data_IF_611170286363
#
_entry.id   IF_611170286363
#
_cell.length_a   1.000
_cell.length_b   1.000
_cell.length_c   1.000
_cell.angle_alpha   90.00
_cell.angle_beta   90.00
_cell.angle_gamma   90.00
#
_symmetry.space_group_name_H-M   'P 1'
#
loop_
_entity.id
_entity.type
_entity.pdbx_description
1 polymer ?
#
# COMPACT_ATOMS: atom_id res chain seq x y z
N UNK A 1 24.45 -55.66 12.46
CA UNK A 1 24.41 -55.72 11.10
C UNK A 1 23.73 -53.86 10.77
N UNK A 2 24.84 -53.22 10.47
CA UNK A 2 24.17 -52.05 9.97
C UNK A 2 25.10 -51.28 8.95
N UNK A 3 24.82 -51.36 8.05
CA UNK A 3 25.92 -51.06 6.57
C UNK A 3 25.68 -49.40 6.77
N UNK A 4 26.61 -48.56 7.04
CA UNK A 4 27.38 -47.33 6.89
C UNK A 4 27.22 -46.73 5.89
N UNK A 5 26.02 -46.09 5.43
CA UNK A 5 26.01 -45.92 3.57
C UNK A 5 27.08 -44.24 3.29
N UNK A 6 28.30 -44.88 3.53
CA UNK A 6 29.83 -44.35 2.61
C UNK A 6 29.03 -43.15 1.25
N UNK A 7 28.57 -42.02 1.89
CA UNK A 7 28.12 -40.83 0.67
C UNK A 7 29.95 -40.44 0.02
N UNK A 8 29.99 -41.15 -1.05
CA UNK A 8 30.97 -40.77 -1.94
C UNK A 8 31.34 -39.02 -2.14
N UNK A 9 32.37 -38.76 -1.90
CA UNK A 9 33.06 -37.72 -2.18
C UNK A 9 32.66 -37.03 -3.29
N UNK A 10 32.34 -37.49 -4.07
CA UNK A 10 32.49 -37.42 -5.71
C UNK A 10 31.29 -36.33 -6.06
N UNK A 11 29.88 -37.25 -5.63
CA UNK A 11 29.08 -36.08 -5.80
C UNK A 11 28.81 -34.44 -4.87
N UNK A 12 29.34 -34.50 -4.16
CA UNK A 12 29.21 -33.50 -3.16
C UNK A 12 30.41 -32.28 -3.69
N UNK A 13 31.56 -32.96 -4.32
CA UNK A 13 32.09 -31.89 -5.35
C UNK A 13 31.58 -31.54 -6.63
N UNK A 14 31.00 -32.42 -7.47
CA UNK A 14 29.90 -32.37 -8.83
C UNK A 14 29.17 -31.25 -8.47
N UNK A 15 27.75 -31.70 -7.26
CA UNK A 15 27.02 -30.34 -6.77
C UNK A 15 27.91 -29.16 -6.59
N UNK A 16 28.58 -29.08 -6.28
CA UNK A 16 29.51 -27.79 -5.77
C UNK A 16 29.70 -26.99 -7.01
N UNK A 17 30.26 -27.68 -8.17
CA UNK A 17 30.47 -26.96 -9.26
C UNK A 17 29.25 -26.71 -10.07
N UNK A 18 28.33 -27.68 -10.07
CA UNK A 18 27.39 -27.06 -10.75
C UNK A 18 26.18 -25.98 -10.27
N UNK A 19 26.13 -25.65 -8.99
CA UNK A 19 25.79 -24.84 -8.49
C UNK A 19 26.73 -23.31 -8.60
N UNK A 20 27.83 -23.31 -8.65
CA UNK A 20 28.88 -22.34 -8.81
C UNK A 20 28.60 -22.12 -10.54
N UNK A 21 28.36 -23.11 -11.24
CA UNK A 21 27.80 -22.89 -12.82
C UNK A 21 26.98 -21.79 -13.03
N UNK A 22 25.85 -22.38 -12.56
CA UNK A 22 24.20 -21.85 -12.25
C UNK A 22 24.53 -20.49 -11.84
N UNK A 23 25.07 -20.16 -10.67
CA UNK A 23 25.49 -18.85 -10.26
C UNK A 23 26.24 -18.14 -10.93
N UNK A 24 27.28 -18.23 -11.87
CA UNK A 24 27.69 -17.41 -12.78
C UNK A 24 27.00 -17.32 -14.02
N UNK A 25 26.17 -17.91 -14.60
CA UNK A 25 25.14 -18.26 -16.06
C UNK A 25 24.06 -17.07 -15.12
N UNK A 26 23.21 -17.21 -13.97
CA UNK A 26 22.40 -16.23 -13.43
C UNK A 26 23.14 -14.78 -13.23
N UNK A 27 24.00 -14.75 -12.88
CA UNK A 27 24.89 -13.54 -12.78
C UNK A 27 25.23 -12.75 -14.43
N UNK A 28 25.81 -13.47 -15.59
CA UNK A 28 25.22 -13.26 -16.55
C UNK A 28 24.57 -12.83 -17.49
N UNK A 29 23.40 -13.89 -16.79
CA UNK A 29 21.78 -13.40 -17.42
C UNK A 29 21.28 -11.78 -17.04
N UNK A 30 21.21 -11.62 -15.17
CA UNK A 30 21.05 -10.81 -14.66
C UNK A 30 21.68 -9.24 -15.91
N UNK A 31 22.97 -9.30 -16.26
CA UNK A 31 24.12 -8.40 -16.67
C UNK A 31 23.22 -7.76 -18.28
N UNK A 32 23.49 -8.91 -18.90
CA UNK A 32 22.65 -9.25 -20.23
C UNK A 32 21.43 -8.50 -20.30
N UNK A 33 20.10 -8.98 -19.32
CA UNK A 33 19.16 -8.36 -19.01
C UNK A 33 19.39 -6.70 -18.57
N UNK A 34 20.22 -6.04 -18.08
CA UNK A 34 20.40 -4.78 -17.80
C UNK A 34 20.83 -4.29 -19.23
N UNK A 35 21.63 -4.81 -20.09
CA UNK A 35 22.22 -4.52 -21.29
C UNK A 35 20.69 -4.00 -21.88
N UNK A 36 20.22 -5.05 -22.14
CA UNK A 36 18.96 -5.60 -23.31
C UNK A 36 17.79 -4.28 -22.42
N UNK A 37 17.42 -3.99 -21.50
CA UNK A 37 16.58 -2.70 -21.01
C UNK A 37 17.01 -1.31 -21.45
N UNK A 38 18.68 -1.10 -21.27
CA UNK A 38 19.37 -0.02 -21.54
C UNK A 38 19.24 0.31 -23.13
N UNK A 39 19.06 -0.80 -24.00
CA UNK A 39 18.92 -0.88 -25.55
C UNK A 39 17.52 -0.33 -25.75
N UNK A 40 16.50 -1.35 -25.14
CA UNK A 40 15.13 -0.92 -25.19
C UNK A 40 14.77 0.19 -25.16
N UNK A 41 15.12 0.99 -23.53
CA UNK A 41 15.14 2.04 -23.40
C UNK A 41 15.63 3.44 -24.46
N UNK A 42 16.53 3.26 -24.91
CA UNK A 42 17.25 4.15 -26.48
C UNK A 42 16.61 4.09 -27.72
N UNK A 43 16.32 2.50 -27.60
CA UNK A 43 15.04 2.60 -29.14
C UNK A 43 13.58 3.57 -29.01
N UNK A 44 13.33 3.26 -27.27
CA UNK A 44 11.76 4.08 -26.94
C UNK A 44 11.74 5.77 -27.13
N UNK A 45 13.32 6.15 -26.04
CA UNK A 45 13.51 7.50 -26.99
C UNK A 45 13.45 8.12 -27.96
N UNK A 46 14.39 7.08 -29.19
CA UNK A 46 14.33 7.45 -30.31
C UNK A 46 13.14 7.32 -31.30
N UNK A 47 12.24 6.30 -30.71
CA UNK A 47 10.48 6.52 -31.62
C UNK A 47 10.18 7.80 -30.84
N UNK A 48 10.29 8.30 -29.60
CA UNK A 48 9.64 9.35 -29.27
C UNK A 48 9.89 10.82 -30.01
N UNK A 49 11.53 10.68 -30.29
CA UNK A 49 12.32 11.69 -31.11
C UNK A 49 11.41 11.98 -32.51
N UNK A 50 10.92 10.32 -32.80
CA UNK A 50 10.49 10.73 -34.60
C UNK A 50 8.93 10.73 -34.82
N UNK A 51 8.40 10.96 -33.26
CA UNK A 51 6.74 11.20 -33.39
C UNK A 51 6.13 9.95 -33.00
N UNK A 52 7.16 8.35 -32.72
CA UNK A 52 6.44 7.15 -32.97
C UNK A 52 5.87 6.46 -31.73
N UNK A 53 4.85 5.92 -31.84
CA UNK A 53 4.63 5.60 -30.50
C UNK A 53 5.72 4.21 -29.81
N UNK A 54 6.21 4.27 -28.68
CA UNK A 54 7.37 3.41 -27.91
C UNK A 54 7.16 1.95 -28.20
N UNK A 55 8.05 1.48 -29.12
CA UNK A 55 8.27 0.26 -29.70
C UNK A 55 8.44 -1.32 -28.33
N UNK A 56 8.90 -1.09 -27.56
CA UNK A 56 9.08 -1.41 -25.87
C UNK A 56 8.00 -1.24 -24.93
N UNK A 57 7.60 -1.94 -24.61
CA UNK A 57 6.96 -2.06 -23.08
C UNK A 57 8.02 -2.06 -22.53
N UNK A 58 8.81 -0.94 -21.84
CA UNK A 58 9.64 -1.40 -20.29
C UNK A 58 9.18 -1.49 -19.71
N UNK A 59 8.88 -2.65 -18.82
CA UNK A 59 8.37 -3.01 -17.27
C UNK A 59 9.36 -1.55 -16.72
N UNK A 60 8.61 -0.46 -15.87
CA UNK A 60 9.87 0.24 -15.27
C UNK A 60 9.55 -0.75 -14.21
N UNK A 61 10.65 -0.85 -14.04
CA UNK A 61 11.07 -1.53 -12.36
C UNK A 61 9.88 -0.99 -11.71
N UNK A 62 9.00 -1.77 -11.50
CA UNK A 62 7.84 -1.16 -10.62
C UNK A 62 8.48 -0.93 -9.12
N UNK A 63 8.61 -0.18 -8.54
CA UNK A 63 9.43 0.52 -7.54
C UNK A 63 8.83 -0.76 -6.06
N UNK A 64 10.12 -1.81 -6.47
CA UNK A 64 9.70 -2.91 -5.56
C UNK A 64 9.11 -2.76 -4.81
N UNK A 65 8.25 -2.42 -3.90
CA UNK A 65 7.60 -1.69 -2.70
C UNK A 65 8.73 -3.08 -1.62
N UNK A 66 9.71 -2.27 -0.92
CA UNK A 66 9.99 -3.61 -0.20
C UNK A 66 9.55 -4.55 0.39
N UNK A 67 9.61 -5.49 -0.11
CA UNK A 67 8.85 -7.03 0.51
C UNK A 67 8.97 -7.44 2.59
N UNK A 68 9.89 -6.74 2.75
CA UNK A 68 10.26 -6.40 3.97
C UNK A 68 9.73 -5.59 4.52
N UNK A 69 9.00 -5.10 5.47
CA UNK A 69 8.65 -4.16 6.48
C UNK A 69 9.66 -4.01 7.79
N UNK A 70 10.33 -2.28 7.22
CA UNK A 70 11.19 -1.72 8.11
C UNK A 70 10.47 -1.57 9.39
N UNK A 71 10.88 -2.27 11.09
CA UNK A 71 10.78 -2.13 11.96
C UNK A 71 10.67 -0.48 12.41
N UNK A 72 11.12 0.20 11.91
CA UNK A 72 10.42 1.58 12.08
C UNK A 72 10.51 2.96 10.84
N UNK A 73 9.78 1.69 10.02
CA UNK A 73 8.76 2.61 9.09
C UNK A 73 7.24 3.00 9.22
N UNK A 74 7.16 2.90 10.29
CA UNK A 74 5.45 3.50 10.25
C UNK A 74 5.78 4.53 11.51
N UNK A 75 6.58 4.71 12.05
CA UNK A 75 6.94 5.40 13.48
C UNK A 75 6.57 6.57 13.20
N UNK A 76 5.39 7.22 13.57
CA UNK A 76 5.01 9.09 13.59
C UNK A 76 3.79 8.72 12.42
N UNK A 77 3.83 7.67 11.78
CA UNK A 77 3.17 8.22 10.33
C UNK A 77 1.54 7.79 10.69
N UNK A 78 0.48 8.68 10.04
CA UNK A 78 -0.92 8.66 10.00
C UNK A 78 -1.02 6.90 9.80
N UNK A 79 -2.18 6.78 10.86
CA UNK A 79 -2.61 5.49 10.39
C UNK A 79 -3.11 4.99 8.87
N UNK A 80 -4.03 6.00 8.07
CA UNK A 80 -4.50 5.81 6.99
C UNK A 80 -3.33 5.44 5.73
N UNK A 81 -2.10 6.42 6.41
CA UNK A 81 -1.09 6.11 5.14
C UNK A 81 -0.42 4.95 5.22
N UNK A 82 0.08 4.68 6.90
CA UNK A 82 0.23 3.24 7.00
C UNK A 82 -0.08 2.13 6.66
N UNK A 83 -1.89 2.00 6.88
CA UNK A 83 -1.98 0.89 6.21
C UNK A 83 -2.13 1.13 4.61
N UNK A 84 -2.31 2.10 3.79
CA UNK A 84 -2.25 2.31 2.31
C UNK A 84 -0.71 1.57 1.73
N UNK A 85 0.40 2.11 2.81
CA UNK A 85 1.15 1.37 2.23
C UNK A 85 1.50 -0.22 2.26
N UNK A 86 0.91 -0.59 3.50
CA UNK A 86 0.92 -1.88 3.67
C UNK A 86 -0.31 -3.05 2.77
N UNK A 87 -1.48 -2.46 2.39
CA UNK A 87 -1.98 -3.17 1.26
C UNK A 87 -1.25 -2.65 -0.11
N UNK A 88 -0.69 -1.69 -0.54
CA UNK A 88 0.39 -1.42 -1.87
C UNK A 88 1.32 -2.25 -1.87
N UNK A 89 1.79 -2.74 -0.94
CA UNK A 89 3.17 -3.83 -1.01
C UNK A 89 2.57 -4.64 -0.91
N UNK A 90 1.37 -5.75 -0.15
CA UNK A 90 0.47 -6.68 -0.08
C UNK A 90 0.33 -7.05 -1.83
N UNK A 91 -0.65 -6.25 -2.37
CA UNK A 91 -0.89 -6.13 -3.66
C UNK A 91 0.33 -6.97 -4.78
N UNK A 92 1.26 -5.91 -4.22
CA UNK A 92 2.42 -5.84 -5.29
C UNK A 92 3.27 -7.48 -5.08
N UNK A 93 2.90 -8.20 -3.87
CA UNK A 93 3.34 -9.31 -3.39
C UNK A 93 1.96 -10.57 -3.87
N UNK A 94 1.32 -9.69 -4.80
CA UNK A 94 -0.44 -10.36 -5.38
C UNK A 94 -0.86 -11.30 -3.98
N UNK A 95 -0.57 -11.08 -3.05
CA UNK A 95 -1.45 -11.05 -1.79
C UNK A 95 -3.22 -10.83 -1.51
N UNK A 96 -3.31 -9.26 -2.67
CA UNK A 96 -4.26 -9.12 -2.36
C UNK A 96 -4.78 -8.19 -0.95
N UNK A 97 -6.06 -8.54 -1.24
CA UNK A 97 -6.86 -7.72 0.12
C UNK A 97 -6.33 -8.48 1.21
N UNK A 98 -6.76 -7.61 2.55
CA UNK A 98 -5.95 -8.46 4.44
C UNK A 98 -6.74 -8.44 5.08
N UNK A 99 -6.96 -9.18 6.27
CA UNK A 99 -7.74 -9.02 7.18
C UNK A 99 -7.15 -8.19 8.41
N UNK A 100 -8.17 -7.82 9.23
CA UNK A 100 -7.63 -6.48 10.10
C UNK A 100 -6.35 -7.36 11.20
N UNK A 101 -6.44 -8.29 11.55
CA UNK A 101 -5.60 -9.20 11.99
C UNK A 101 -3.83 -9.18 11.14
N UNK A 102 -4.01 -9.39 10.12
CA UNK A 102 -2.68 -9.21 9.09
C UNK A 102 -2.63 -7.77 8.82
N UNK A 103 -3.47 -6.52 9.01
CA UNK A 103 -2.94 -5.56 8.82
C UNK A 103 -2.46 -4.81 10.21
N UNK A 104 -2.70 -5.33 11.34
CA UNK A 104 -2.61 -5.27 12.59
C UNK A 104 -0.97 -5.37 12.82
N UNK A 105 -0.75 -6.99 12.66
CA UNK A 105 0.39 -7.81 12.74
C UNK A 105 2.15 -6.38 12.09
N UNK A 106 1.43 -6.37 10.69
CA UNK A 106 1.85 -5.43 9.68
C UNK A 106 2.35 -4.33 9.96
N UNK A 107 1.38 -3.59 11.07
CA UNK A 107 1.90 -2.53 11.41
C UNK A 107 2.55 -2.08 12.79
N UNK A 108 2.16 -3.56 13.66
CA UNK A 108 3.31 -3.51 14.73
C UNK A 108 4.79 -4.07 14.50
N UNK A 109 5.19 -4.66 13.43
CA UNK A 109 6.13 -5.29 12.66
C UNK A 109 6.98 -3.81 12.43
N UNK A 110 6.31 -3.27 11.33
CA UNK A 110 7.12 -1.43 11.06
C UNK A 110 7.12 -0.64 12.16
N UNK A 111 6.58 -1.05 13.84
CA UNK A 111 6.96 -0.21 14.60
C UNK A 111 5.71 1.13 14.55
N UNK A 112 4.62 0.64 14.20
CA UNK A 112 3.52 1.39 14.51
C UNK A 112 3.27 1.43 15.88
N UNK A 113 3.07 2.77 16.78
CA UNK A 113 2.47 2.74 18.16
C UNK A 113 1.21 3.28 18.14
N UNK A 114 0.31 2.19 18.68
CA UNK A 114 -1.08 2.43 19.47
C UNK A 114 -1.09 2.95 20.43
N UNK A 115 -1.98 4.25 20.36
CA UNK A 115 -2.50 4.85 21.56
C UNK A 115 -3.38 3.99 22.54
N UNK A 116 -3.45 2.35 23.03
CA UNK A 116 -4.18 2.22 23.33
C UNK A 116 -3.37 1.35 24.14
N UNK A 117 -4.46 0.32 25.60
CA UNK A 117 -3.53 -0.18 26.69
C UNK A 117 -3.59 -1.87 26.20
N UNK A 118 -4.35 -2.62 25.44
CA UNK A 118 -4.49 -3.45 25.08
C UNK A 118 -4.77 -3.83 23.06
N UNK A 119 -4.40 -4.91 22.47
CA UNK A 119 -4.50 -5.04 21.32
C UNK A 119 -5.63 -5.31 20.80
N UNK A 120 -6.29 -5.64 21.81
CA UNK A 120 -8.18 -6.05 21.50
C UNK A 120 -8.80 -4.69 20.56
N UNK A 121 -8.49 -3.66 21.71
CA UNK A 121 -8.91 -2.34 21.74
C UNK A 121 -8.42 -2.00 20.12
N UNK A 122 -6.74 -1.77 20.26
CA UNK A 122 -6.29 -2.00 19.13
C UNK A 122 -6.93 -2.07 17.78
N UNK A 123 -7.43 -3.18 17.70
CA UNK A 123 -7.86 -4.08 16.47
C UNK A 123 -9.25 -3.11 16.34
N UNK A 124 -9.92 -3.01 16.90
CA UNK A 124 -10.95 -2.68 17.06
C UNK A 124 -10.69 -1.17 16.48
N UNK A 125 -9.88 -0.27 17.01
CA UNK A 125 -10.01 0.93 16.75
C UNK A 125 -9.92 1.06 15.41
N UNK A 126 -8.52 0.33 14.77
CA UNK A 126 -7.94 -0.45 13.24
C UNK A 126 -9.41 -0.04 12.50
N UNK A 127 -10.17 -1.46 12.95
CA UNK A 127 -11.97 -1.84 11.99
C UNK A 127 -12.63 -0.40 11.80
N UNK A 128 -12.68 -0.22 13.09
CA UNK A 128 -13.36 1.66 12.98
C UNK A 128 -12.94 2.39 11.81
N UNK A 129 -11.63 2.87 12.15
CA UNK A 129 -10.80 3.61 11.51
C UNK A 129 -10.95 3.82 10.10
N UNK A 130 -10.57 1.96 9.58
CA UNK A 130 -10.90 1.84 7.99
C UNK A 130 -12.71 1.63 7.25
N UNK A 131 -13.18 1.54 8.88
CA UNK A 131 -14.94 1.62 8.00
C UNK A 131 -15.09 3.18 7.74
N UNK A 132 -14.78 3.70 8.81
CA UNK A 132 -15.05 5.45 8.27
C UNK A 132 -14.48 5.43 6.73
N UNK A 133 -12.96 5.45 7.07
CA UNK A 133 -12.26 6.06 5.73
C UNK A 133 -12.96 5.08 4.41
N UNK A 134 -13.93 5.06 3.89
CA UNK A 134 -14.39 4.73 3.22
C UNK A 134 -14.28 5.13 1.22
N UNK A 135 -13.57 6.28 1.56
CA UNK A 135 -12.71 6.85 0.40
C UNK A 135 -11.78 6.64 0.08
N UNK A 136 -10.88 5.73 0.82
CA UNK A 136 -9.70 5.55 0.63
C UNK A 136 -9.69 3.48 0.97
N UNK A 137 -10.34 3.32 1.45
CA UNK A 137 -10.06 1.81 1.81
C UNK A 137 -11.69 1.04 1.66
N UNK A 138 -11.95 -0.32 1.18
CA UNK A 138 -13.18 -0.82 0.39
C UNK A 138 -12.65 -2.19 1.56
N UNK A 139 -14.39 -2.00 2.59
CA UNK A 139 -14.54 -3.80 2.66
C UNK A 139 -15.08 -4.77 2.50
N UNK A 140 -14.94 -5.91 1.98
CA UNK A 140 -14.86 -6.63 1.12
C UNK A 140 -16.20 -7.68 2.24
N UNK A 141 -16.94 -8.23 1.42
CA UNK A 141 -17.89 -9.13 2.02
C UNK A 141 -17.11 -10.70 2.60
N UNK A 142 -16.17 -10.76 2.67
CA UNK A 142 -15.49 -11.85 3.41
C UNK A 142 -14.88 -10.89 4.45
N UNK A 143 -15.08 -10.28 4.59
CA UNK A 143 -14.64 -9.41 6.33
C UNK A 143 -12.85 -8.89 6.17
N UNK A 144 -12.31 -8.59 4.42
CA UNK A 144 -11.45 -8.28 4.60
C UNK A 144 -11.28 -6.80 3.98
N UNK A 145 -9.67 -5.78 3.75
CA UNK A 145 -9.54 -4.59 3.25
C UNK A 145 -9.25 -4.73 2.64
N UNK A 146 -9.45 -3.86 1.45
CA UNK A 146 -8.53 -3.36 0.03
C UNK A 146 -8.39 -2.05 -0.47
N UNK A 147 -7.64 -1.26 -1.03
CA UNK A 147 -8.33 -0.08 -1.59
C UNK A 147 -9.10 -0.08 -2.32
N UNK A 148 -9.86 1.01 -2.52
CA UNK A 148 -11.02 1.18 -3.31
C UNK A 148 -10.34 1.36 -4.32
N UNK A 149 -9.16 2.20 -5.24
CA UNK A 149 -8.77 1.48 -6.44
C UNK A 149 -8.55 0.84 -7.16
N UNK A 150 -8.25 -0.35 -6.28
CA UNK A 150 -8.80 -1.75 -6.52
C UNK A 150 -9.80 -2.43 -7.48
N UNK A 151 -10.61 -1.80 -7.23
CA UNK A 151 -12.34 -1.82 -7.36
C UNK A 151 -13.02 -0.94 -7.98
N UNK A 152 -12.89 -0.63 -9.40
CA UNK A 152 -13.24 0.35 -10.24
C UNK A 152 -14.34 0.51 -10.54
N UNK A 153 -15.44 -0.88 -10.45
CA UNK A 153 -16.82 -1.05 -10.43
C UNK A 153 -17.94 -0.59 -9.32
N UNK A 154 -17.36 -0.55 -8.44
CA UNK A 154 -17.45 -0.34 -7.28
C UNK A 154 -17.97 0.98 -7.18
N UNK A 155 -19.08 0.99 -6.74
CA UNK A 155 -19.96 2.58 -6.27
C UNK A 155 -18.74 3.57 -5.30
N UNK A 156 -18.36 4.35 -5.88
CA UNK A 156 -17.31 5.48 -5.13
C UNK A 156 -18.43 5.60 -3.84
N UNK A 157 -18.40 6.22 -2.41
CA UNK A 157 -19.33 6.81 -1.62
C UNK A 157 -18.75 7.91 -2.04
N UNK A 158 -20.01 9.01 -1.86
CA UNK A 158 -20.13 9.99 -2.48
C UNK A 158 -19.73 11.01 -1.61
N UNK A 159 -18.41 11.81 -1.45
CA UNK A 159 -17.97 12.77 -0.88
C UNK A 159 -18.90 13.52 0.18
N UNK A 160 -19.55 13.70 0.58
CA UNK A 160 -20.09 15.04 1.49
C UNK A 160 -18.97 15.80 1.50
N UNK A 161 -19.69 16.98 0.00
CA UNK A 161 -19.13 18.12 0.72
C UNK A 161 -19.05 18.88 1.69
N UNK A 162 -17.96 19.74 2.33
CA UNK A 162 -17.83 20.45 3.29
C UNK A 162 -19.08 20.81 3.44
N UNK A 163 -19.95 20.86 4.78
CA UNK A 163 -21.09 21.80 4.95
C UNK A 163 -20.42 23.08 4.93
N UNK A 164 -20.54 23.98 4.13
CA UNK A 164 -20.15 25.39 4.51
C UNK A 164 -20.78 26.01 5.87
N UNK A 165 -19.65 26.31 6.80
CA UNK A 165 -21.27 26.35 8.20
C UNK A 165 -22.08 27.79 7.59
N UNK A 166 -23.48 27.23 7.83
CA UNK A 166 -24.37 28.46 7.50
C UNK A 166 -24.89 29.59 9.06
N UNK A 167 -23.23 29.85 9.37
CA UNK A 167 -23.44 30.70 10.06
C UNK A 167 -24.74 31.79 9.54
N UNK A 168 -25.79 32.48 9.90
CA UNK A 168 -26.24 33.48 10.04
C UNK A 168 -24.98 34.49 10.23
N UNK A 169 -24.48 35.89 8.92
CA UNK A 169 -23.36 36.62 9.65
C UNK A 169 -23.96 37.64 10.54
N UNK A 170 -23.48 37.80 11.64
CA UNK A 170 -24.12 38.55 12.94
C UNK A 170 -24.36 40.22 12.20
N UNK A 171 -24.64 40.29 11.03
CA UNK A 171 -25.06 41.40 10.79
C UNK A 171 -26.54 42.41 10.37
N UNK A 172 -27.47 41.62 11.07
CA UNK A 172 -28.95 41.53 11.28
C UNK A 172 -29.08 41.40 12.61
N UNK A 173 -28.76 41.87 13.14
CA UNK A 173 -29.30 41.86 14.63
C UNK A 173 -29.77 43.45 15.35
N UNK A 174 -30.18 44.08 14.90
CA UNK A 174 -30.90 45.83 14.82
C UNK A 174 -31.54 45.88 14.62
N UNK A 175 -32.82 45.12 14.61
CA UNK A 175 -34.17 45.40 13.94
C UNK A 175 -35.28 44.99 14.66
N UNK A 176 -35.08 44.09 16.19
CA UNK A 176 -36.17 43.76 16.44
C UNK A 176 -36.24 44.44 18.46
N UNK A 177 -36.23 45.45 18.44
CA UNK A 177 -35.71 46.40 19.58
C UNK A 177 -37.46 47.57 19.92
N UNK A 178 -38.10 47.74 18.38
CA UNK A 178 -39.28 48.42 18.97
C UNK A 178 -40.81 47.77 18.82
N UNK A 179 -41.16 46.98 19.35
CA UNK A 179 -42.28 46.33 19.36
C UNK A 179 -42.66 45.69 20.83
N UNK A 180 -41.95 45.93 21.80
CA UNK A 180 -42.37 46.05 23.40
C UNK A 180 -42.60 47.46 23.94
N UNK A 181 -42.78 48.18 23.59
CA UNK A 181 -43.24 49.63 23.90
C UNK A 181 -44.75 49.87 24.54
N UNK A 182 -45.48 48.90 24.00
CA UNK A 182 -46.76 49.15 24.02
C UNK A 182 -47.74 48.87 24.93
N UNK A 183 -47.62 47.75 25.62
CA UNK A 183 -48.29 47.20 27.13
C UNK A 183 -48.12 47.54 28.71
N UNK A 184 -47.64 48.96 28.66
CA UNK A 184 -47.51 49.64 30.05
C UNK A 184 -48.08 51.33 29.91
N UNK A 185 -49.40 51.22 29.30
CA UNK A 185 -50.43 52.52 29.60
C UNK A 185 -51.77 51.94 30.16
#
# INVERSE_FOLDING_TARGET
MYLGEIATPETDAMSKTVDQVISELAAEITSDEAALRKKKETVNTLCGAVGRPPAYALEVASSAVPTQIRSDQFYGQPLAGSVRTILEMRRAQNLGAATIKEIFEALTKGGYEFDTKSDDIAQKSLRNSLAKNTALFHKLPNGQFGLLAWYPNVKKPRQSLPVEPLYPTAEDHDAVAEEYASWEK
#
